data_IF_434100911139
#
_entry.id   IF_434100911139
#
_cell.length_a   1.000
_cell.length_b   1.000
_cell.length_c   1.000
_cell.angle_alpha   90.00
_cell.angle_beta   90.00
_cell.angle_gamma   90.00
#
_symmetry.space_group_name_H-M   'P 1'
#
loop_
_entity.id
_entity.type
_entity.pdbx_description
1 polymer ?
#
# COMPACT_ATOMS: atom_id res chain seq x y z
N UNK A 1 -3.20 24.11 78.84
CA UNK A 1 -3.24 25.13 78.39
C UNK A 1 -2.55 24.23 76.77
N UNK A 2 -3.49 24.10 75.89
CA UNK A 2 -2.83 23.63 74.38
C UNK A 2 -2.95 24.16 73.48
N UNK A 3 -1.80 24.53 72.80
CA UNK A 3 -2.10 25.35 71.45
C UNK A 3 -2.55 24.94 70.22
N UNK A 4 -3.43 25.23 69.95
CA UNK A 4 -4.02 24.01 68.46
C UNK A 4 -2.92 24.71 67.02
N UNK A 5 -2.70 23.71 66.94
CA UNK A 5 -1.43 23.85 65.61
C UNK A 5 -2.55 23.70 64.41
N UNK A 6 -2.06 25.22 63.80
CA UNK A 6 -3.02 25.26 62.19
C UNK A 6 -2.73 24.05 61.33
N UNK A 7 -3.59 23.59 60.46
CA UNK A 7 -3.40 22.48 59.81
C UNK A 7 -2.89 23.31 58.08
N UNK A 8 -1.64 22.86 58.20
CA UNK A 8 -1.22 23.34 56.79
C UNK A 8 -1.74 22.94 55.57
N UNK A 9 -2.62 23.46 54.75
CA UNK A 9 -3.21 23.25 53.61
C UNK A 9 -2.15 23.22 52.44
N UNK A 10 -1.50 21.84 52.48
CA UNK A 10 -0.60 21.90 50.84
C UNK A 10 -1.51 21.92 50.03
N UNK A 11 -1.14 23.12 49.54
CA UNK A 11 -1.43 23.59 47.91
C UNK A 11 -1.27 22.67 47.01
N UNK A 12 -1.82 21.87 46.27
CA UNK A 12 -1.17 20.93 45.29
C UNK A 12 -0.93 21.70 44.09
N UNK A 13 0.29 21.94 44.08
CA UNK A 13 0.71 22.61 42.66
C UNK A 13 -0.05 22.13 41.48
N UNK A 14 -0.73 22.92 40.94
CA UNK A 14 -1.95 22.69 39.15
C UNK A 14 -0.36 22.59 38.65
N UNK A 15 0.15 21.51 37.69
CA UNK A 15 1.05 21.21 37.34
C UNK A 15 0.42 22.00 35.70
N UNK A 16 1.50 23.93 35.37
CA UNK A 16 0.94 24.09 34.28
C UNK A 16 1.59 23.48 33.08
N UNK A 17 0.86 23.04 32.33
CA UNK A 17 0.89 22.50 30.88
C UNK A 17 0.99 23.38 29.77
N UNK A 18 2.01 23.54 29.44
CA UNK A 18 2.25 24.25 28.72
C UNK A 18 1.96 24.13 26.85
N UNK A 19 1.29 25.36 26.79
CA UNK A 19 0.39 24.61 25.50
C UNK A 19 1.87 24.81 24.28
N UNK A 20 1.79 24.03 23.12
CA UNK A 20 2.51 23.71 22.09
C UNK A 20 1.62 24.01 20.70
N UNK A 21 2.20 24.97 19.94
CA UNK A 21 1.35 24.68 18.92
C UNK A 21 2.00 23.93 17.57
N UNK A 22 1.48 22.53 17.03
CA UNK A 22 1.71 22.04 16.12
C UNK A 22 1.21 22.42 14.72
N UNK A 23 1.63 22.06 13.93
CA UNK A 23 1.47 22.56 12.50
C UNK A 23 0.70 21.25 11.92
N UNK A 24 -0.80 20.58 11.89
CA UNK A 24 -0.76 19.30 11.60
C UNK A 24 -1.75 20.00 10.21
N UNK A 25 -1.68 18.48 9.10
CA UNK A 25 -1.94 18.58 8.29
C UNK A 25 -3.89 18.72 8.62
N UNK A 26 -4.56 19.49 7.89
CA UNK A 26 -6.22 19.69 7.48
C UNK A 26 -6.51 18.37 6.82
N UNK A 27 -5.94 18.08 5.89
CA UNK A 27 -6.13 16.86 5.26
C UNK A 27 -6.32 15.64 6.37
N UNK A 28 -7.72 15.25 6.10
CA UNK A 28 -7.30 13.55 6.79
C UNK A 28 -8.11 12.49 5.77
N UNK A 29 -7.02 11.67 5.44
CA UNK A 29 -7.35 10.97 4.39
C UNK A 29 -8.53 9.32 4.85
N UNK A 30 -9.09 9.43 4.53
CA UNK A 30 -10.32 8.70 5.24
C UNK A 30 -10.72 7.77 4.08
N UNK A 31 -11.25 6.08 4.41
CA UNK A 31 -11.73 5.44 3.61
C UNK A 31 -13.05 5.80 3.34
N UNK A 32 -13.88 5.89 1.66
CA UNK A 32 -15.24 6.08 1.63
C UNK A 32 -16.40 5.12 2.28
N UNK A 33 -17.29 5.27 2.90
CA UNK A 33 -17.86 4.53 3.56
C UNK A 33 -18.42 3.38 2.27
N UNK A 34 -18.86 2.03 2.58
CA UNK A 34 -19.53 1.26 1.66
C UNK A 34 -20.78 0.55 2.21
N UNK A 35 -21.85 0.78 1.32
CA UNK A 35 -23.04 0.52 1.75
C UNK A 35 -23.01 -1.28 1.78
N UNK A 36 -24.61 -1.64 2.90
CA UNK A 36 -24.40 -2.80 3.06
C UNK A 36 -24.77 -3.76 2.51
N UNK A 37 -25.77 -3.63 1.31
CA UNK A 37 -26.00 -4.30 0.15
C UNK A 37 -24.83 -4.41 -0.54
N UNK A 38 -24.06 -3.50 -0.98
CA UNK A 38 -23.19 -3.82 -1.70
C UNK A 38 -21.84 -4.31 -0.90
N UNK A 39 -21.69 -4.32 0.33
CA UNK A 39 -20.15 -5.58 0.96
C UNK A 39 -20.72 -6.84 1.37
N UNK A 40 -22.26 -7.20 0.75
CA UNK A 40 -22.72 -8.59 1.28
C UNK A 40 -22.52 -9.07 -0.48
N UNK A 41 -22.89 -8.09 -1.43
CA UNK A 41 -22.68 -8.53 -2.85
C UNK A 41 -21.39 -9.17 -3.11
N UNK A 42 -20.01 -8.21 -2.93
CA UNK A 42 -18.72 -8.26 -3.26
C UNK A 42 -18.69 -9.23 -2.25
N UNK A 43 -18.67 -9.39 -0.90
CA UNK A 43 -18.11 -11.04 -0.03
C UNK A 43 -18.67 -12.08 -0.76
N UNK A 44 -20.16 -11.86 -0.97
CA UNK A 44 -20.38 -13.22 -1.84
C UNK A 44 -19.73 -13.44 -3.00
N UNK A 45 -20.22 -12.55 -3.66
CA UNK A 45 -18.99 -12.69 -5.06
C UNK A 45 -17.78 -13.52 -5.28
N UNK A 46 -16.85 -12.56 -3.97
CA UNK A 46 -15.45 -13.26 -4.00
C UNK A 46 -15.67 -14.39 -3.43
N UNK A 47 -16.24 -15.15 -2.83
CA UNK A 47 -16.42 -16.08 -1.78
C UNK A 47 -16.63 -17.35 -2.65
N UNK A 48 -17.65 -16.71 -3.54
CA UNK A 48 -18.22 -18.23 -4.69
C UNK A 48 -17.12 -18.12 -5.88
N UNK A 49 -16.53 -16.96 -6.31
CA UNK A 49 -15.33 -17.40 -7.72
C UNK A 49 -13.96 -17.53 -7.08
N UNK A 50 -13.64 -17.27 -5.69
CA UNK A 50 -12.94 -18.38 -4.81
C UNK A 50 -12.70 -19.41 -4.75
N UNK A 51 -13.85 -20.30 -4.43
CA UNK A 51 -14.28 -21.80 -4.33
C UNK A 51 -14.41 -21.83 -6.13
N UNK A 52 -15.20 -21.02 -6.85
CA UNK A 52 -15.08 -22.06 -8.43
C UNK A 52 -13.56 -21.80 -8.69
N UNK A 53 -12.54 -21.04 -8.50
CA UNK A 53 -11.44 -21.31 -9.15
C UNK A 53 -10.67 -22.39 -8.66
N UNK A 54 -10.77 -22.89 -7.38
CA UNK A 54 -10.01 -23.53 -6.67
C UNK A 54 -8.51 -23.55 -6.33
N UNK A 55 -8.22 -22.40 -6.17
CA UNK A 55 -7.06 -21.44 -5.59
C UNK A 55 -7.28 -21.43 -4.26
N UNK A 56 -5.87 -22.69 -3.92
CA UNK A 56 -5.97 -23.42 -2.27
C UNK A 56 -4.39 -22.78 -2.12
N UNK A 57 -3.96 -22.41 -1.15
CA UNK A 57 -2.81 -22.47 -0.86
C UNK A 57 -2.62 -23.92 0.29
N UNK A 58 -2.05 -25.18 -0.37
CA UNK A 58 -1.84 -25.99 0.03
C UNK A 58 -0.61 -26.23 1.03
N UNK A 59 -0.45 -26.41 2.26
CA UNK A 59 0.38 -26.22 3.42
C UNK A 59 1.19 -27.33 3.45
N UNK A 60 2.08 -27.12 2.62
CA UNK A 60 3.41 -28.03 3.28
C UNK A 60 4.40 -28.23 3.98
N UNK A 61 3.96 -28.86 5.09
CA UNK A 61 4.42 -29.32 6.54
C UNK A 61 6.18 -29.65 6.09
N UNK A 62 6.70 -28.88 5.74
CA UNK A 62 8.23 -29.32 5.47
C UNK A 62 8.29 -29.19 7.00
N UNK A 63 8.33 -30.39 8.01
CA UNK A 63 8.96 -30.50 9.21
C UNK A 63 10.91 -30.18 9.02
N UNK A 64 11.47 -29.11 9.04
CA UNK A 64 12.91 -28.55 8.88
C UNK A 64 13.59 -29.69 10.08
N UNK A 65 14.44 -30.65 9.49
CA UNK A 65 14.87 -31.11 10.97
C UNK A 65 16.29 -30.02 11.47
N UNK A 66 15.87 -30.04 12.49
CA UNK A 66 17.04 -28.88 13.43
C UNK A 66 18.21 -29.47 13.19
N UNK A 67 18.97 -28.66 12.39
CA UNK A 67 20.47 -29.28 12.27
C UNK A 67 21.23 -29.26 13.51
N UNK A 68 21.56 -30.38 14.29
CA UNK A 68 21.87 -30.50 15.51
C UNK A 68 23.57 -30.06 15.13
N UNK A 69 24.50 -28.70 15.37
CA UNK A 69 25.62 -28.68 15.41
C UNK A 69 26.06 -29.64 15.50
N UNK A 70 27.07 -30.12 14.78
CA UNK A 70 28.67 -31.16 15.03
C UNK A 70 29.31 -30.61 14.77
N UNK A 71 30.03 -30.60 15.92
CA UNK A 71 31.88 -29.87 15.90
C UNK A 71 32.52 -30.72 15.17
N UNK A 72 33.11 -29.82 13.99
CA UNK A 72 33.91 -30.50 13.10
C UNK A 72 35.38 -30.33 13.46
N UNK A 73 35.93 -31.26 14.35
CA UNK A 73 37.58 -30.94 14.67
C UNK A 73 37.94 -31.29 13.07
N UNK A 74 38.98 -30.62 12.93
CA UNK A 74 39.92 -30.57 11.84
C UNK A 74 40.75 -31.75 11.87
N UNK A 75 41.12 -32.10 10.84
CA UNK A 75 42.50 -32.97 10.19
C UNK A 75 42.12 -33.34 8.76
N UNK A 76 43.08 -33.13 8.20
CA UNK A 76 44.06 -33.53 6.94
C UNK A 76 43.51 -34.47 6.05
N UNK A 77 43.31 -34.13 4.22
CA UNK A 77 44.12 -34.66 3.77
C UNK A 77 44.22 -35.71 2.84
N UNK A 78 43.22 -36.03 1.77
CA UNK A 78 43.89 -35.94 0.52
C UNK A 78 42.71 -36.26 -1.17
N UNK A 79 43.33 -35.61 -1.85
CA UNK A 79 42.93 -35.38 -3.44
C UNK A 79 43.46 -36.61 -4.31
N UNK A 80 43.16 -37.72 -5.16
CA UNK A 80 42.80 -36.82 -6.07
C UNK A 80 41.67 -37.33 -7.13
N UNK A 81 41.46 -36.04 -8.30
CA UNK A 81 40.38 -36.58 -9.44
C UNK A 81 40.76 -37.72 -10.35
N UNK A 82 40.28 -38.45 -10.97
CA UNK A 82 39.29 -37.91 -12.07
C UNK A 82 37.85 -38.84 -12.51
N UNK A 83 37.14 -37.89 -13.53
CA UNK A 83 36.12 -38.05 -14.44
C UNK A 83 35.25 -38.39 -14.89
N UNK A 84 33.85 -38.03 -14.98
CA UNK A 84 33.02 -38.29 -16.04
C UNK A 84 31.30 -39.01 -15.63
N UNK A 85 30.73 -38.38 -16.29
CA UNK A 85 29.11 -38.77 -16.55
C UNK A 85 27.65 -38.18 -15.23
N UNK A 86 27.43 -37.30 -15.56
CA UNK A 86 26.33 -36.98 -16.38
C UNK A 86 25.09 -37.37 -15.54
N UNK A 87 24.23 -36.18 -15.58
CA UNK A 87 22.66 -36.47 -15.47
C UNK A 87 22.49 -36.92 -13.68
N UNK A 88 22.56 -36.07 -13.07
CA UNK A 88 21.11 -35.77 -11.57
C UNK A 88 21.24 -34.05 -11.73
N UNK A 89 20.27 -33.78 -12.83
CA UNK A 89 19.41 -32.32 -12.47
C UNK A 89 18.79 -32.63 -11.04
N UNK A 90 19.47 -32.26 -9.79
CA UNK A 90 18.58 -32.23 -9.05
C UNK A 90 17.25 -31.14 -8.87
N UNK A 91 16.40 -32.09 -8.99
CA UNK A 91 14.77 -31.34 -10.25
C UNK A 91 14.59 -30.41 -8.34
N UNK A 92 14.63 -29.41 -8.56
CA UNK A 92 14.14 -27.96 -7.29
C UNK A 92 12.79 -28.36 -7.45
N UNK A 93 12.20 -29.11 -6.17
CA UNK A 93 11.10 -29.12 -5.71
C UNK A 93 10.18 -27.79 -5.94
N UNK A 94 8.87 -28.46 -5.99
CA UNK A 94 8.31 -26.87 -6.62
C UNK A 94 8.11 -26.01 -5.79
N UNK A 95 8.72 -25.28 -5.27
CA UNK A 95 8.57 -24.07 -4.22
C UNK A 95 7.66 -23.62 -3.80
N UNK A 96 6.45 -23.73 -4.79
CA UNK A 96 5.33 -22.79 -4.99
C UNK A 96 3.78 -24.17 -4.54
N UNK A 97 3.51 -23.54 -3.11
CA UNK A 97 2.23 -24.36 -2.44
C UNK A 97 1.38 -23.78 -2.89
N UNK A 98 0.70 -23.70 -4.25
CA UNK A 98 -0.58 -23.03 -4.51
C UNK A 98 -1.12 -24.04 -5.64
N UNK A 99 -2.29 -24.17 -5.90
CA UNK A 99 -2.87 -25.15 -6.99
C UNK A 99 -2.78 -24.52 -8.00
N UNK A 100 -3.16 -23.60 -8.35
CA UNK A 100 -2.91 -22.94 -9.28
C UNK A 100 -2.14 -21.40 -9.53
N UNK A 101 -0.93 -21.86 -10.30
CA UNK A 101 0.24 -20.91 -10.32
C UNK A 101 -0.34 -19.80 -11.09
N UNK A 102 -1.34 -19.94 -11.91
CA UNK A 102 -1.66 -18.90 -13.48
C UNK A 102 -2.70 -18.14 -12.66
N UNK A 103 -3.92 -18.53 -12.30
CA UNK A 103 -4.68 -17.71 -11.29
C UNK A 103 -4.32 -17.00 -10.22
N UNK A 104 -2.81 -17.67 -9.20
CA UNK A 104 -1.91 -16.89 -8.05
C UNK A 104 -1.89 -15.41 -8.69
N UNK A 105 -1.27 -15.87 -10.12
CA UNK A 105 -0.27 -14.60 -10.68
C UNK A 105 -1.35 -13.20 -10.65
N UNK A 106 -2.62 -13.17 -11.04
CA UNK A 106 -3.28 -12.42 -10.68
C UNK A 106 -4.35 -11.98 -9.89
N UNK A 107 -3.43 -12.44 -8.19
CA UNK A 107 -3.50 -12.01 -7.13
C UNK A 107 -2.76 -11.25 -6.78
N UNK A 108 -2.78 -10.20 -5.94
CA UNK A 108 -1.73 -9.39 -5.07
C UNK A 108 -1.96 -9.91 -3.56
N UNK A 109 -1.68 -10.55 -2.64
CA UNK A 109 -2.16 -11.13 -1.68
C UNK A 109 -1.14 -10.50 -0.27
N UNK A 110 -2.44 -9.14 0.84
CA UNK A 110 -1.26 -8.46 2.20
C UNK A 110 -1.08 -7.36 1.32
N UNK A 111 -0.52 -6.26 2.27
CA UNK A 111 -0.34 -5.23 1.96
C UNK A 111 0.61 -4.73 1.47
N UNK A 112 1.96 -5.47 1.65
CA UNK A 112 2.98 -5.31 0.85
C UNK A 112 3.11 -5.35 -0.97
N UNK A 113 1.97 -7.04 -1.01
CA UNK A 113 2.21 -7.27 -2.36
C UNK A 113 1.36 -6.36 -3.26
N UNK A 114 -0.45 -5.69 -2.64
CA UNK A 114 -0.93 -4.63 -3.03
C UNK A 114 -0.14 -3.00 -3.29
N UNK A 115 0.81 -2.78 -2.45
CA UNK A 115 1.32 -1.48 -2.50
C UNK A 115 2.66 -1.78 -3.64
N UNK A 116 3.23 -2.82 -4.06
CA UNK A 116 4.34 -2.90 -5.06
C UNK A 116 3.49 -3.35 -6.30
N UNK A 117 2.27 -3.69 -6.57
CA UNK A 117 1.21 -4.04 -7.61
C UNK A 117 0.50 -2.30 -8.24
N UNK A 118 0.31 -1.41 -6.92
CA UNK A 118 -0.41 -0.28 -6.79
C UNK A 118 0.90 0.76 -7.81
N UNK A 119 2.17 0.77 -6.88
CA UNK A 119 3.40 1.31 -7.45
C UNK A 119 3.81 1.18 -8.96
N UNK A 120 3.10 -0.29 -9.46
CA UNK A 120 3.55 -0.60 -10.76
C UNK A 120 2.51 -0.34 -11.71
N UNK A 121 1.10 0.60 -11.20
CA UNK A 121 0.12 0.37 -12.17
C UNK A 121 -0.41 -1.28 -12.61
N UNK A 122 -0.34 -2.01 -12.10
CA UNK A 122 -0.63 -3.50 -12.23
C UNK A 122 -2.11 -3.95 -11.77
N UNK A 123 -3.31 -2.83 -10.91
CA UNK A 123 -3.83 -3.49 -10.23
C UNK A 123 -5.32 -3.04 -11.09
N UNK A 124 -6.11 -3.84 -11.02
CA UNK A 124 -7.44 -3.25 -11.70
C UNK A 124 -8.85 -2.81 -10.71
N UNK A 125 -8.50 -3.56 -9.52
CA UNK A 125 -9.29 -3.29 -8.12
C UNK A 125 -8.71 -3.89 -6.81
N UNK A 126 -8.56 -3.13 -5.91
CA UNK A 126 -8.02 -2.95 -4.40
C UNK A 126 -9.04 -3.06 -2.89
N UNK A 127 -9.31 -4.42 -2.57
CA UNK A 127 -10.03 -4.51 -1.78
C UNK A 127 -9.47 -4.92 0.00
N UNK A 128 -9.49 -4.22 0.81
CA UNK A 128 -8.85 -3.72 2.26
C UNK A 128 -9.63 -3.78 3.25
N UNK A 129 -9.04 -5.35 4.18
CA UNK A 129 -10.26 -5.57 5.19
C UNK A 129 -10.21 -4.30 6.20
N UNK A 130 -11.36 -4.23 6.93
CA UNK A 130 -11.69 -3.04 7.97
C UNK A 130 -10.86 -3.23 9.57
N UNK A 131 -10.48 -4.96 9.54
CA UNK A 131 -10.15 -4.97 10.88
C UNK A 131 -8.68 -4.83 11.10
N UNK A 132 -7.55 -4.11 10.17
CA UNK A 132 -6.47 -4.03 10.45
C UNK A 132 -6.65 -2.69 11.32
N UNK A 133 -4.82 -2.87 12.47
CA UNK A 133 -5.22 -1.75 13.46
C UNK A 133 -4.38 -2.13 13.36
N UNK A 134 -2.74 -0.87 13.24
CA UNK A 134 -3.46 0.54 13.38
C UNK A 134 -3.96 1.15 12.00
N UNK A 135 -4.57 1.48 11.95
CA UNK A 135 -5.83 2.22 10.87
C UNK A 135 -4.76 3.25 9.26
N UNK A 136 -3.45 3.55 9.92
CA UNK A 136 -2.61 4.23 9.24
C UNK A 136 -2.03 3.07 8.42
N UNK A 137 -1.79 1.64 8.57
CA UNK A 137 -1.30 1.21 7.74
C UNK A 137 -1.98 0.78 6.65
N UNK A 138 -3.25 1.30 6.24
CA UNK A 138 -3.86 1.43 5.34
C UNK A 138 -4.13 2.77 4.27
N UNK A 139 -4.01 3.94 5.03
CA UNK A 139 -4.34 5.04 4.94
C UNK A 139 -3.73 5.17 3.75
N UNK A 140 -2.62 5.42 3.35
CA UNK A 140 -1.46 5.39 2.10
C UNK A 140 -1.89 4.45 1.20
N UNK A 141 -2.92 3.56 1.43
CA UNK A 141 -3.14 2.86 -0.65
C UNK A 141 -4.36 3.62 -1.19
N UNK A 142 -5.05 4.88 0.01
CA UNK A 142 -6.25 5.54 -0.89
C UNK A 142 -5.34 6.46 -1.57
N UNK A 143 -4.25 7.06 -1.35
CA UNK A 143 -3.69 8.23 -2.00
C UNK A 143 -2.95 7.42 -3.31
N UNK A 144 -2.43 6.58 -3.23
CA UNK A 144 -1.44 5.19 -4.15
C UNK A 144 -2.79 4.89 -5.20
N UNK A 145 -4.10 4.64 -4.56
CA UNK A 145 -5.30 4.04 -5.33
C UNK A 145 -5.62 5.09 -6.43
N UNK A 146 -6.00 6.40 -5.65
CA UNK A 146 -6.41 7.61 -6.39
C UNK A 146 -5.33 8.54 -7.45
N UNK A 147 -3.92 8.16 -7.29
CA UNK A 147 -3.07 8.83 -7.84
C UNK A 147 -3.14 7.63 -9.28
N UNK A 148 -3.35 6.51 -9.74
CA UNK A 148 -3.46 5.32 -10.47
C UNK A 148 -5.09 5.14 -10.83
N UNK A 149 -5.80 5.85 -10.16
CA UNK A 149 -7.28 5.68 -10.63
C UNK A 149 -7.81 3.95 -10.34
N UNK A 150 -7.57 3.59 -9.31
CA UNK A 150 -7.93 2.22 -9.27
C UNK A 150 -8.94 1.98 -8.45
N UNK A 151 -10.00 1.59 -8.64
CA UNK A 151 -10.81 1.61 -7.84
C UNK A 151 -10.64 0.87 -6.24
N UNK A 152 -10.69 1.25 -5.04
CA UNK A 152 -10.64 1.16 -3.96
C UNK A 152 -11.67 1.39 -2.91
N UNK A 153 -11.85 0.13 -2.12
CA UNK A 153 -12.43 -0.42 -0.79
C UNK A 153 -12.02 -0.40 0.43
N UNK A 154 -13.07 -0.33 1.46
CA UNK A 154 -12.21 -1.06 2.80
C UNK A 154 -13.98 -1.81 2.78
N UNK A 155 -13.77 -2.86 3.25
CA UNK A 155 -14.42 -3.97 3.13
C UNK A 155 -14.38 -4.98 4.87
N UNK A 156 -15.40 -4.36 5.54
CA UNK A 156 -15.40 -5.56 6.56
C UNK A 156 -14.99 -6.52 6.44
N UNK A 157 -15.31 -7.51 7.64
CA UNK A 157 -14.87 -8.70 7.46
C UNK A 157 -14.23 -9.81 6.15
N UNK A 158 -13.77 -8.55 5.64
CA UNK A 158 -13.41 -9.55 4.22
C UNK A 158 -11.69 -10.35 4.68
N UNK A 159 -11.53 -10.15 5.42
CA UNK A 159 -10.59 -11.58 6.13
C UNK A 159 -11.45 -13.27 6.53
N UNK A 160 -12.20 -12.73 7.07
CA UNK A 160 -12.94 -13.95 7.23
C UNK A 160 -13.71 -14.77 6.28
N UNK A 161 -13.92 -14.17 5.16
CA UNK A 161 -14.90 -14.84 4.11
C UNK A 161 -13.59 -14.78 2.95
N UNK A 162 -12.75 -14.81 2.48
CA UNK A 162 -11.92 -14.83 1.65
C UNK A 162 -10.04 -15.69 2.47
N UNK A 163 -10.13 -15.81 3.59
CA UNK A 163 -8.85 -16.26 3.74
C UNK A 163 -9.00 -18.31 3.72
N UNK A 164 -10.32 -18.44 4.36
CA UNK A 164 -10.65 -19.86 4.44
C UNK A 164 -10.68 -20.32 2.77
N UNK A 165 -11.05 -19.94 1.91
CA UNK A 165 -11.08 -20.50 0.63
C UNK A 165 -9.42 -19.86 -0.12
N UNK A 166 -9.17 -19.11 0.25
CA UNK A 166 -7.23 -19.62 0.23
C UNK A 166 -6.23 -20.08 0.50
N UNK A 167 -6.50 -21.23 1.84
CA UNK A 167 -5.94 -21.89 2.82
C UNK A 167 -5.17 -20.87 3.66
N UNK A 168 -5.71 -19.16 4.21
CA UNK A 168 -4.90 -19.17 4.28
C UNK A 168 -5.11 -18.55 6.03
N UNK A 169 -4.46 -18.17 6.67
CA UNK A 169 -4.68 -17.24 8.26
C UNK A 169 -5.18 -16.51 8.03
N UNK A 170 -5.29 -15.41 7.33
CA UNK A 170 -5.32 -14.35 7.15
C UNK A 170 -5.25 -13.25 5.76
N UNK A 171 -6.19 -12.53 5.42
CA UNK A 171 -6.37 -11.94 4.34
C UNK A 171 -6.62 -10.21 4.74
N UNK A 172 -5.49 -9.30 4.71
CA UNK A 172 -5.97 -7.96 5.43
C UNK A 172 -5.88 -6.90 4.17
N UNK A 173 -5.23 -7.27 2.70
CA UNK A 173 -5.66 -6.91 1.23
C UNK A 173 -5.49 -7.65 0.47
N UNK A 174 -6.33 -7.03 -0.45
CA UNK A 174 -6.49 -7.90 -1.89
C UNK A 174 -6.57 -7.86 -2.84
N UNK A 175 -5.83 -7.38 -4.10
CA UNK A 175 -5.75 -6.67 -5.26
C UNK A 175 -5.72 -7.52 -6.59
N UNK A 176 -6.35 -7.06 -7.24
CA UNK A 176 -6.40 -7.92 -8.88
C UNK A 176 -5.43 -7.01 -9.75
N UNK A 177 -4.51 -7.66 -10.45
CA UNK A 177 -3.75 -7.76 -11.14
C UNK A 177 -4.50 -7.43 -12.75
N UNK A 178 -4.01 -6.83 -13.68
CA UNK A 178 -4.19 -6.66 -14.69
C UNK A 178 -3.45 -7.43 -15.21
N UNK A 179 -4.00 -8.68 -16.17
CA UNK A 179 -3.07 -9.68 -16.49
C UNK A 179 -2.69 -8.92 -18.47
N UNK A 180 -1.52 -9.38 -19.08
CA UNK A 180 -1.01 -9.09 -20.27
C UNK A 180 -1.52 -9.91 -21.40
N UNK A 181 -2.50 -10.97 -21.05
CA UNK A 181 -3.06 -11.95 -21.77
C UNK A 181 -4.66 -11.96 -21.84
N UNK A 182 -5.16 -12.02 -22.54
CA UNK A 182 -6.82 -11.77 -22.35
C UNK A 182 -6.98 -12.87 -21.59
N UNK A 183 -6.59 -14.20 -22.66
CA UNK A 183 -7.17 -15.88 -22.26
C UNK A 183 -6.85 -16.31 -20.67
N UNK A 184 -6.21 -15.65 -19.94
CA UNK A 184 -5.94 -15.94 -18.63
C UNK A 184 -6.60 -15.37 -17.33
N UNK A 185 -7.53 -14.52 -18.20
CA UNK A 185 -8.24 -13.73 -16.56
C UNK A 185 -9.37 -14.46 -15.88
N UNK A 186 -8.72 -14.89 -14.99
CA UNK A 186 -9.78 -15.62 -14.07
C UNK A 186 -10.96 -14.38 -13.57
N UNK A 187 -10.61 -13.59 -13.11
CA UNK A 187 -11.14 -12.91 -12.12
C UNK A 187 -11.68 -11.75 -12.79
N UNK A 188 -11.40 -11.29 -13.91
CA UNK A 188 -12.15 -10.29 -14.67
C UNK A 188 -13.71 -9.81 -14.36
N UNK A 189 -14.38 -11.03 -14.33
CA UNK A 189 -16.06 -10.85 -14.37
C UNK A 189 -16.36 -10.27 -12.93
N UNK A 190 -15.62 -10.86 -12.27
CA UNK A 190 -15.59 -10.24 -10.82
C UNK A 190 -15.29 -9.14 -10.55
N UNK A 191 -14.28 -8.60 -11.11
CA UNK A 191 -13.86 -7.12 -10.93
C UNK A 191 -14.99 -6.21 -11.55
N UNK A 192 -15.41 -6.43 -12.99
CA UNK A 192 -16.19 -6.05 -13.60
C UNK A 192 -17.56 -5.47 -12.66
N UNK A 193 -18.19 -6.90 -12.10
CA UNK A 193 -19.59 -6.72 -11.28
C UNK A 193 -19.15 -5.97 -10.05
N UNK A 194 -17.79 -5.52 -9.80
CA UNK A 194 -17.72 -5.25 -8.38
C UNK A 194 -16.90 -3.80 -8.36
N UNK A 195 -16.76 -3.29 -9.15
CA UNK A 195 -15.85 -2.10 -10.11
C UNK A 195 -16.95 -0.95 -9.87
N UNK A 196 -18.50 -1.28 -9.89
CA UNK A 196 -19.78 -0.11 -10.49
C UNK A 196 -20.11 0.25 -9.01
N UNK A 197 -19.83 -1.40 -7.96
CA UNK A 197 -20.68 -1.00 -6.87
C UNK A 197 -19.43 -0.38 -5.76
N UNK A 198 -18.20 0.10 -6.36
CA UNK A 198 -16.96 0.42 -5.28
C UNK A 198 -17.32 2.21 -5.21
N UNK A 199 -16.97 2.37 -3.68
CA UNK A 199 -17.18 3.93 -4.03
C UNK A 199 -15.80 4.85 -4.28
N UNK A 200 -16.12 5.55 -4.80
CA UNK A 200 -15.00 6.77 -5.04
C UNK A 200 -14.31 7.18 -4.35
N UNK A 201 -13.02 7.07 -4.43
CA UNK A 201 -12.04 7.66 -3.18
C UNK A 201 -11.55 8.77 -3.50
N UNK A 202 -11.54 9.80 -2.49
CA UNK A 202 -11.91 11.54 -2.20
C UNK A 202 -10.57 11.59 -2.08
N UNK A 203 -9.68 12.25 -2.70
CA UNK A 203 -8.33 13.09 -1.83
C UNK A 203 -8.32 14.40 -2.60
N UNK A 204 -8.53 14.99 -1.59
CA UNK A 204 -8.50 16.69 -1.37
C UNK A 204 -8.32 17.24 -2.52
N UNK A 205 -6.52 16.93 -2.22
CA UNK A 205 -5.33 17.62 -2.88
C UNK A 205 -5.30 17.00 -4.05
N UNK A 206 -5.77 15.81 -4.95
CA UNK A 206 -5.32 15.03 -5.65
C UNK A 206 -6.67 15.42 -6.81
N UNK A 207 -7.75 15.93 -6.50
CA UNK A 207 -8.90 16.36 -7.60
C UNK A 207 -8.00 17.43 -8.47
N UNK A 208 -8.13 16.87 -9.54
CA UNK A 208 -7.62 17.38 -10.81
C UNK A 208 -6.50 16.25 -11.90
N UNK A 209 -6.19 15.43 -11.43
CA UNK A 209 -5.11 14.00 -11.86
C UNK A 209 -5.69 12.99 -12.07
N UNK A 210 -7.31 13.12 -12.95
CA UNK A 210 -8.01 12.16 -13.59
C UNK A 210 -7.30 11.83 -15.17
N UNK A 211 -7.03 10.18 -14.75
CA UNK A 211 -6.81 9.88 -16.31
C UNK A 211 -8.03 9.79 -17.28
N UNK A 212 -8.06 10.86 -18.30
CA UNK A 212 -8.63 10.86 -19.21
C UNK A 212 -8.63 9.28 -19.85
N UNK A 213 -9.73 8.34 -19.73
CA UNK A 213 -9.84 7.45 -20.21
C UNK A 213 -10.59 7.22 -21.51
N UNK A 214 -9.79 7.89 -22.44
CA UNK A 214 -10.25 7.41 -23.88
C UNK A 214 -10.58 6.66 -24.52
N UNK A 215 -11.96 6.10 -24.43
CA UNK A 215 -12.03 4.58 -24.87
C UNK A 215 -12.14 4.81 -26.81
N UNK A 216 -11.53 3.68 -27.80
CA UNK A 216 -12.05 3.98 -28.84
C UNK A 216 -11.91 4.83 -30.18
N UNK A 217 -10.83 5.12 -31.23
CA UNK A 217 -9.94 3.69 -31.58
C UNK A 217 -9.82 4.34 -33.04
N UNK A 218 -9.71 4.10 -33.98
CA UNK A 218 -8.07 2.85 -34.44
C UNK A 218 -6.64 3.86 -35.40
N UNK A 219 -5.32 3.39 -35.75
CA UNK A 219 -4.84 3.62 -36.42
C UNK A 219 -3.70 4.75 -36.39
N UNK A 220 -2.35 5.01 -36.45
CA UNK A 220 -1.42 4.03 -37.82
C UNK A 220 0.05 4.40 -36.74
N UNK A 221 0.84 3.31 -36.18
CA UNK A 221 1.61 2.61 -36.92
C UNK A 221 2.69 3.66 -37.49
N UNK A 222 3.75 4.08 -37.05
CA UNK A 222 5.01 4.35 -37.24
C UNK A 222 5.86 3.91 -36.14
N UNK A 223 7.16 3.30 -36.90
CA UNK A 223 8.15 2.61 -36.21
C UNK A 223 9.65 3.27 -36.50
N UNK A 224 10.80 3.75 -35.62
CA UNK A 224 11.84 4.20 -35.77
C UNK A 224 12.56 3.79 -34.43
N UNK A 225 13.23 2.98 -34.04
CA UNK A 225 14.33 2.76 -33.66
C UNK A 225 16.12 3.31 -33.56
N UNK A 226 16.19 4.44 -33.12
CA UNK A 226 18.10 4.35 -33.58
C UNK A 226 18.37 4.47 -31.69
N UNK A 227 19.55 4.47 -31.56
CA UNK A 227 20.79 4.09 -30.64
C UNK A 227 21.06 5.33 -30.03
N UNK A 228 20.99 5.62 -28.72
CA UNK A 228 22.14 5.60 -28.08
C UNK A 228 22.30 6.39 -26.71
N UNK A 229 23.10 6.46 -26.01
CA UNK A 229 23.83 6.92 -24.66
C UNK A 229 23.27 8.21 -23.63
N UNK A 230 23.47 7.75 -22.62
CA UNK A 230 23.57 8.56 -21.73
C UNK A 230 24.12 9.89 -21.20
N UNK A 231 23.56 10.88 -20.84
CA UNK A 231 24.34 11.90 -19.67
C UNK A 231 23.60 12.56 -19.29
N UNK A 232 24.17 12.60 -18.03
CA UNK A 232 23.31 13.34 -16.57
C UNK A 232 23.94 14.83 -17.24
N UNK A 233 23.14 15.51 -16.85
CA UNK A 233 23.08 17.19 -16.59
C UNK A 233 22.69 17.89 -15.95
N UNK A 234 23.16 18.46 -14.50
CA UNK A 234 22.63 19.20 -13.89
C UNK A 234 22.55 20.54 -13.98
N UNK A 235 21.11 21.31 -13.99
CA UNK A 235 20.93 22.50 -13.49
C UNK A 235 21.38 23.75 -14.76
N UNK A 236 19.82 24.14 -15.05
CA UNK A 236 19.37 25.89 -14.87
C UNK A 236 17.97 25.81 -14.58
N UNK A 237 17.23 26.94 -13.95
CA UNK A 237 16.20 27.50 -13.83
C UNK A 237 16.30 28.68 -14.89
N UNK A 238 16.09 28.80 -16.05
CA UNK A 238 15.67 29.97 -16.76
C UNK A 238 13.71 30.35 -16.79
N UNK A 239 13.46 31.57 -16.58
CA UNK A 239 12.32 32.32 -15.84
C UNK A 239 11.44 32.79 -17.14
N UNK A 240 10.57 32.43 -17.86
CA UNK A 240 10.09 32.53 -19.12
C UNK A 240 8.48 32.47 -18.79
N UNK A 241 8.21 33.86 -19.35
CA UNK A 241 6.64 33.73 -18.28
C UNK A 241 6.59 33.99 -20.02
N UNK A 242 4.83 33.28 -20.39
CA UNK A 242 3.60 34.23 -20.74
C UNK A 242 2.98 32.64 -21.09
N UNK A 243 1.80 33.18 -20.78
CA UNK A 243 0.48 32.58 -21.38
C UNK A 243 0.24 31.27 -20.75
N UNK A 244 -0.23 30.52 -19.67
CA UNK A 244 -1.13 29.55 -19.29
C UNK A 244 -2.86 29.76 -19.49
N UNK A 245 -3.36 29.59 -20.28
CA UNK A 245 -4.62 29.20 -20.62
C UNK A 245 -5.50 28.60 -19.26
N UNK A 246 -6.52 28.78 -18.51
CA UNK A 246 -6.44 28.33 -17.34
C UNK A 246 -7.15 26.98 -16.68
N UNK A 247 -5.99 26.34 -16.17
CA UNK A 247 -6.91 25.28 -15.74
C UNK A 247 -7.66 25.39 -14.48
N UNK A 248 -9.41 25.14 -14.84
CA UNK A 248 -10.30 25.15 -13.67
C UNK A 248 -10.00 24.17 -12.10
N UNK A 249 -9.12 24.87 -11.48
CA UNK A 249 -8.78 24.32 -9.95
C UNK A 249 -8.26 25.82 -9.05
N UNK A 250 -9.74 26.34 -8.90
CA UNK A 250 -9.22 27.38 -8.06
C UNK A 250 -9.70 27.17 -6.58
N UNK A 251 -7.79 26.67 -6.39
CA UNK A 251 -7.19 26.62 -4.76
C UNK A 251 -6.82 27.88 -4.11
N UNK A 252 -7.53 28.88 -3.88
CA UNK A 252 -7.40 29.76 -3.75
C UNK A 252 -7.02 29.68 -2.11
N UNK A 253 -5.81 29.18 -1.87
CA UNK A 253 -4.84 29.57 -0.46
C UNK A 253 -5.06 31.68 0.39
N UNK A 254 -5.58 31.16 0.70
CA UNK A 254 -6.13 32.36 1.97
C UNK A 254 -4.78 32.55 3.00
N UNK A 255 -4.30 34.08 2.78
CA UNK A 255 -2.98 34.20 3.90
C UNK A 255 -3.48 34.20 5.10
N UNK A 256 -2.86 33.23 5.90
CA UNK A 256 -2.68 32.63 7.17
C UNK A 256 -2.45 34.28 8.20
N UNK A 257 -3.64 35.09 8.92
CA UNK A 257 -3.81 35.80 9.98
C UNK A 257 -3.50 35.37 11.12
N UNK A 258 -2.15 35.78 11.65
CA UNK A 258 -1.31 35.06 12.78
C UNK A 258 -1.79 36.47 13.80
N UNK A 259 -2.79 35.92 14.71
CA UNK A 259 -3.82 36.52 15.57
C UNK A 259 -2.54 37.57 17.09
N UNK A 260 -1.23 35.93 17.34
CA UNK A 260 -0.04 36.77 18.09
C UNK A 260 1.05 35.78 17.53
N UNK A 261 1.87 36.63 17.52
CA UNK A 261 3.74 36.28 17.74
C UNK A 261 3.77 36.25 19.16
N UNK A 262 3.92 34.78 19.60
CA UNK A 262 4.80 35.24 21.06
C UNK A 262 5.90 34.75 20.93
N UNK A 263 7.00 35.66 21.27
CA UNK A 263 8.36 35.41 21.15
C UNK A 263 8.69 34.26 22.36
N UNK A 264 9.77 33.56 21.10
CA UNK A 264 9.66 32.18 22.44
C UNK A 264 11.26 32.24 23.45
N UNK A 265 10.37 32.42 25.04
CA UNK A 265 11.13 32.40 26.14
C UNK A 265 12.75 31.83 26.11
N UNK A 266 13.41 30.83 25.08
CA UNK A 266 14.41 30.55 25.37
C UNK A 266 15.26 31.44 24.35
N UNK A 267 15.11 32.05 23.66
CA UNK A 267 16.27 32.72 23.26
C UNK A 267 16.12 34.20 23.35
N UNK A 268 17.03 34.56 24.68
CA UNK A 268 17.28 35.99 25.02
C UNK A 268 17.89 36.38 24.03
N UNK A 269 17.43 37.37 22.91
CA UNK A 269 18.12 38.12 22.13
C UNK A 269 19.20 39.01 22.58
N UNK A 270 20.44 38.79 21.98
CA UNK A 270 21.66 39.40 22.30
C UNK A 270 21.27 41.08 22.07
N UNK A 271 21.11 41.96 22.84
CA UNK A 271 21.46 43.86 22.62
C UNK A 271 22.52 43.82 21.75
N UNK A 272 22.28 44.21 20.06
CA UNK A 272 22.97 44.39 19.69
C UNK A 272 23.67 46.07 20.11
N UNK A 273 24.88 46.58 20.32
CA UNK A 273 25.24 47.72 20.99
C UNK A 273 25.31 48.38 19.94
#
# INVERSE_FOLDING_TARGET
MATAGKPAAKKEAKRYTPAKTSFTSPFTIKWSPLPQEDMHFILKTLKDKLISSGLEKKEVKVLRPWRKKKDQKSAATSEPVPLVSQDAQVQDAPKNSWTDVAARRQLAIGINEVTKALERNELKLLLVCKSIKPAHMTNHLIALSASRGVPACQVPRLSQNVSEPLGLKSVLALGFRQCASKDDEVFTDTVEAITPRVPSLNVAWLQGAAPRVTAGGPAEMEVEEELGKEKVQKRKLETESEEVTEPTSSSTLQPLKVKKIIANPARKKKKVK
#
